data_IF_024916038822
#
_entry.id   IF_024916038822
#
_cell.length_a   1.000
_cell.length_b   1.000
_cell.length_c   1.000
_cell.angle_alpha   90.00
_cell.angle_beta   90.00
_cell.angle_gamma   90.00
#
_symmetry.space_group_name_H-M   'P 1'
#
loop_
_entity.id
_entity.type
_entity.pdbx_description
1 polymer ?
#
# COMPACT_ATOMS: atom_id res chain seq x y z
N UNK A 1 -1.85 1.85 14.89
CA UNK A 1 -3.70 1.44 13.92
C UNK A 1 -2.79 1.37 12.61
N UNK A 2 -4.15 0.55 11.82
CA UNK A 2 -3.94 0.38 10.51
C UNK A 2 -4.74 1.33 9.95
N UNK A 3 -4.06 1.23 8.59
CA UNK A 3 -5.02 2.21 7.79
C UNK A 3 -5.45 0.91 6.52
N UNK A 4 -6.61 1.04 6.59
CA UNK A 4 -7.62 -0.17 6.15
C UNK A 4 -7.76 0.59 4.28
N UNK A 5 -7.57 -0.01 2.94
CA UNK A 5 -8.04 0.03 1.98
C UNK A 5 -9.24 -0.48 1.62
N UNK A 6 -10.14 0.16 1.32
CA UNK A 6 -11.23 -0.38 0.90
C UNK A 6 -11.98 -0.26 -0.71
N UNK A 7 -12.45 -0.78 -1.64
CA UNK A 7 -13.17 -0.56 -2.72
C UNK A 7 -14.30 -0.29 -2.86
N UNK A 8 -14.69 0.69 -3.11
CA UNK A 8 -16.29 1.01 -3.05
C UNK A 8 -16.99 1.29 -4.06
N UNK A 9 -18.21 1.48 -4.45
CA UNK A 9 -18.68 2.03 -5.63
C UNK A 9 -18.79 3.65 -5.08
N UNK A 10 -18.18 3.72 -6.40
CA UNK A 10 -18.36 5.78 -6.39
C UNK A 10 -19.37 6.55 -5.94
N UNK A 11 -19.54 7.53 -5.39
CA UNK A 11 -20.43 8.48 -4.92
C UNK A 11 -21.19 7.78 -3.06
N UNK A 12 -20.71 6.38 -2.95
CA UNK A 12 -21.42 5.66 -1.28
C UNK A 12 -20.51 6.47 -0.37
N UNK A 13 -21.60 7.24 0.17
CA UNK A 13 -21.03 8.24 1.55
C UNK A 13 -20.67 7.27 2.32
N UNK A 14 -21.31 6.41 2.55
CA UNK A 14 -21.61 5.37 4.00
C UNK A 14 -20.75 4.20 3.15
N UNK A 15 -19.85 3.42 4.02
CA UNK A 15 -18.88 2.80 3.92
C UNK A 15 -19.71 1.03 4.22
N UNK A 16 -20.72 0.97 3.55
CA UNK A 16 -22.05 0.16 4.14
C UNK A 16 -21.36 -1.94 4.16
N UNK A 17 -20.62 -1.77 2.69
CA UNK A 17 -19.24 -3.08 2.56
C UNK A 17 -18.49 -3.08 1.59
N UNK A 18 -16.88 -3.13 2.04
CA UNK A 18 -16.26 -2.88 0.64
C UNK A 18 -16.07 -4.13 -0.31
N UNK A 19 -16.26 -3.89 -1.55
CA UNK A 19 -15.90 -5.46 -2.36
C UNK A 19 -14.17 -5.85 -1.99
N UNK A 20 -13.42 -5.15 -1.63
CA UNK A 20 -12.09 -5.50 -1.03
C UNK A 20 -11.24 -4.85 0.13
N UNK A 21 -10.54 -5.40 0.94
CA UNK A 21 -9.98 -4.53 1.87
C UNK A 21 -8.75 -4.76 1.84
N UNK A 22 -8.07 -4.42 1.98
CA UNK A 22 -6.15 -4.68 2.64
C UNK A 22 -5.86 -3.68 3.25
N UNK A 23 -5.14 -4.15 4.42
CA UNK A 23 -4.59 -3.30 5.43
C UNK A 23 -3.25 -2.94 5.12
N UNK A 24 -2.79 -1.54 5.17
CA UNK A 24 -1.87 -1.53 5.69
C UNK A 24 -0.93 -1.37 6.86
N UNK A 25 0.03 -2.14 7.30
CA UNK A 25 0.86 -2.24 8.80
C UNK A 25 1.50 -0.64 8.96
N UNK A 26 1.40 -0.04 10.18
CA UNK A 26 1.90 1.35 10.78
C UNK A 26 3.34 1.43 10.19
N UNK A 27 4.03 0.23 10.37
CA UNK A 27 5.60 0.32 9.99
C UNK A 27 6.02 0.54 8.93
N UNK A 28 5.16 0.30 7.48
CA UNK A 28 5.39 -0.34 6.26
C UNK A 28 5.94 1.17 5.56
N UNK A 29 5.09 2.47 5.81
CA UNK A 29 5.02 3.62 5.24
C UNK A 29 6.90 4.07 5.68
N UNK A 30 6.97 3.73 7.13
CA UNK A 30 7.98 4.42 7.90
C UNK A 30 9.39 3.62 7.09
N UNK A 31 9.41 2.59 7.03
CA UNK A 31 10.34 1.41 6.08
C UNK A 31 10.02 2.23 4.84
N UNK A 32 8.92 2.01 3.85
CA UNK A 32 9.60 3.01 2.71
C UNK A 32 9.88 4.00 2.44
N UNK A 33 10.03 4.80 2.93
CA UNK A 33 10.56 6.58 3.55
C UNK A 33 11.67 6.14 3.57
N UNK A 34 12.04 5.19 4.86
CA UNK A 34 13.56 5.24 5.80
C UNK A 34 14.71 4.04 4.41
N UNK A 35 13.59 3.72 3.40
CA UNK A 35 14.51 3.22 2.18
C UNK A 35 14.07 3.49 0.89
N UNK A 36 14.40 4.76 0.66
CA UNK A 36 14.45 6.00 -0.92
C UNK A 36 15.20 5.44 -1.65
N UNK A 37 16.24 4.83 -1.26
CA UNK A 37 17.19 3.92 -2.18
C UNK A 37 16.31 3.09 -3.12
N UNK A 38 15.63 2.34 -2.80
CA UNK A 38 15.25 1.27 -3.28
C UNK A 38 13.65 1.46 -3.38
N UNK A 39 12.98 2.26 -2.84
CA UNK A 39 11.63 2.40 -3.09
C UNK A 39 10.88 3.83 -3.13
N UNK A 40 9.95 4.20 -4.07
CA UNK A 40 9.64 5.24 -5.04
C UNK A 40 9.38 6.72 -3.78
N UNK A 41 10.29 7.46 -3.42
CA UNK A 41 9.87 8.38 -2.40
C UNK A 41 8.53 9.25 -2.44
N UNK A 42 7.93 9.26 -3.70
CA UNK A 42 6.26 9.81 -3.92
C UNK A 42 5.10 9.20 -3.60
N UNK A 43 5.63 7.61 -3.55
CA UNK A 43 4.67 6.65 -3.05
C UNK A 43 5.01 6.97 -1.80
N UNK A 44 5.68 6.44 -1.22
CA UNK A 44 6.28 6.27 0.24
C UNK A 44 5.73 7.44 1.37
N UNK A 45 5.94 8.79 0.28
CA UNK A 45 5.40 10.00 1.03
C UNK A 45 3.74 10.06 1.32
N UNK A 46 3.24 9.61 -0.16
CA UNK A 46 1.51 9.51 -0.10
C UNK A 46 0.55 8.80 1.17
N UNK A 47 1.72 7.21 1.19
CA UNK A 47 1.09 6.46 2.05
C UNK A 47 1.42 6.69 3.47
N UNK A 48 2.27 7.76 3.56
CA UNK A 48 3.22 7.96 4.88
C UNK A 48 2.00 9.49 5.78
N UNK A 49 1.57 10.14 4.46
CA UNK A 49 0.56 11.38 4.60
C UNK A 49 -0.59 11.11 4.64
N UNK A 50 -1.22 9.91 4.33
CA UNK A 50 -2.61 9.24 5.13
C UNK A 50 -2.72 9.28 6.75
N UNK A 51 -3.38 10.34 6.77
CA UNK A 51 -3.95 10.12 8.43
C UNK A 51 -4.55 9.02 8.98
N UNK A 52 -4.22 8.20 9.49
CA UNK A 52 -4.80 6.92 10.49
C UNK A 52 -6.54 7.21 11.15
N UNK A 53 -6.87 8.71 11.05
CA UNK A 53 -8.06 8.67 11.94
C UNK A 53 -9.24 9.77 11.14
N UNK A 54 -8.68 9.85 9.35
CA UNK A 54 -9.58 10.27 8.91
C UNK A 54 -9.95 9.30 7.68
N UNK A 55 -10.79 9.41 6.64
CA UNK A 55 -11.17 8.49 5.48
C UNK A 55 -10.91 9.80 4.08
N UNK A 56 -10.16 9.40 3.48
CA UNK A 56 -9.00 9.39 2.45
C UNK A 56 -9.53 8.85 1.02
N UNK A 57 -10.39 9.74 0.02
CA UNK A 57 -10.52 9.01 -1.43
C UNK A 57 -9.26 8.92 -2.34
N UNK A 58 -9.17 8.21 -2.62
CA UNK A 58 -7.33 7.86 -3.53
C UNK A 58 -7.70 8.43 -5.32
N UNK A 59 -6.89 9.76 -5.37
CA UNK A 59 -6.93 9.73 -6.76
C UNK A 59 -6.49 8.75 -7.53
N UNK A 60 -6.55 8.93 -8.57
CA UNK A 60 -6.13 8.14 -9.68
C UNK A 60 -4.53 8.18 -9.93
N UNK A 61 -4.12 9.36 -9.53
CA UNK A 61 -2.24 9.71 -9.59
C UNK A 61 -1.70 8.54 -8.37
N UNK A 62 -2.53 9.18 -6.57
CA UNK A 62 -2.24 7.88 -5.79
C UNK A 62 -2.03 6.34 -6.38
N UNK A 63 -3.47 5.58 -6.96
CA UNK A 63 -3.53 4.72 -7.49
C UNK A 63 -2.05 4.39 -8.21
N UNK A 64 -1.93 4.93 -8.99
CA UNK A 64 -0.97 3.96 -9.79
C UNK A 64 0.77 4.31 -8.88
N UNK A 65 0.94 5.24 -8.52
CA UNK A 65 2.20 5.64 -7.14
C UNK A 65 1.92 4.38 -6.74
N UNK A 66 0.73 3.57 -6.43
CA UNK A 66 0.86 2.29 -5.09
C UNK A 66 1.41 1.44 -5.94
N UNK A 67 0.48 1.46 -7.12
CA UNK A 67 1.00 0.20 -8.12
C UNK A 67 2.36 0.16 -8.28
N UNK A 68 2.70 1.18 -8.49
CA UNK A 68 4.53 1.44 -9.26
C UNK A 68 5.40 0.71 -7.54
N UNK A 69 4.83 0.99 -6.33
CA UNK A 69 5.55 0.58 -5.02
C UNK A 69 5.43 -0.57 -4.98
N UNK A 70 4.29 -1.19 -5.17
CA UNK A 70 4.06 -2.59 -5.51
C UNK A 70 4.97 -3.45 -6.22
N UNK A 71 5.21 -3.14 -7.83
CA UNK A 71 5.87 -3.76 -8.65
C UNK A 71 7.33 -4.05 -8.25
N UNK A 72 7.55 -2.72 -7.47
CA UNK A 72 8.80 -2.27 -6.47
C UNK A 72 9.15 -3.36 -5.58
N UNK A 73 8.78 -3.75 -5.01
CA UNK A 73 8.29 -4.57 -3.82
C UNK A 73 8.55 -6.19 -4.36
N UNK A 74 7.73 -6.40 -5.14
CA UNK A 74 7.64 -7.91 -5.80
C UNK A 74 9.42 -7.77 -6.64
N UNK A 75 9.83 -6.72 -7.08
CA UNK A 75 10.84 -7.15 -8.37
C UNK A 75 11.85 -7.14 -6.74
N UNK A 76 12.17 -5.89 -5.88
CA UNK A 76 12.92 -6.40 -4.91
C UNK A 76 13.54 -7.70 -4.07
N UNK A 77 12.09 -8.52 -3.79
CA UNK A 77 11.77 -9.30 -3.31
C UNK A 77 11.75 -10.71 -3.81
N UNK A 78 11.37 -10.69 -4.97
CA UNK A 78 11.12 -11.78 -5.90
C UNK A 78 12.69 -12.22 -6.46
N UNK A 79 13.35 -11.34 -6.81
CA UNK A 79 14.97 -11.65 -7.70
C UNK A 79 15.92 -11.22 -7.30
N UNK A 80 15.96 -10.17 -5.90
CA UNK A 80 17.39 -9.60 -6.03
C UNK A 80 17.80 -10.62 -4.71
N UNK A 81 19.67 -10.70 -4.84
CA UNK A 81 20.71 -11.17 -3.68
C UNK A 81 21.01 -9.88 -3.04
N UNK A 82 20.77 -8.47 -2.50
CA UNK A 82 21.46 -7.86 -2.15
C UNK A 82 21.12 -7.57 -0.49
N UNK A 83 21.88 -8.68 0.03
CA UNK A 83 21.97 -8.61 1.63
C UNK A 83 21.71 -7.46 2.03
N UNK A 84 21.40 -6.21 1.56
CA UNK A 84 21.62 -5.14 2.43
C UNK A 84 20.28 -4.76 3.17
N UNK A 85 19.53 -4.79 2.16
CA UNK A 85 17.90 -4.50 2.42
C UNK A 85 17.29 -5.48 3.26
N UNK A 86 17.71 -6.92 2.96
CA UNK A 86 17.04 -8.05 4.10
C UNK A 86 17.38 -7.56 5.37
N UNK A 87 19.08 -7.12 5.79
CA UNK A 87 19.26 -6.53 6.86
C UNK A 87 18.30 -5.26 7.41
N UNK A 88 17.85 -4.48 6.96
CA UNK A 88 17.06 -3.60 6.94
C UNK A 88 16.05 -4.20 7.78
N UNK A 89 14.96 -5.04 6.76
CA UNK A 89 14.51 -5.60 7.10
C UNK A 89 14.07 -6.17 8.68
N UNK A 90 14.93 -7.00 8.83
CA UNK A 90 15.11 -7.66 9.91
C UNK A 90 15.59 -6.53 10.87
N UNK A 91 15.88 -5.64 11.13
CA UNK A 91 16.34 -4.72 11.94
C UNK A 91 14.82 -3.99 12.01
N UNK A 92 14.29 -3.78 11.02
CA UNK A 92 12.73 -3.54 11.20
C UNK A 92 11.36 -4.09 11.59
N UNK A 93 11.97 -5.52 12.16
CA UNK A 93 11.20 -6.54 11.96
C UNK A 93 9.76 -7.15 11.39
N UNK A 94 10.13 -6.51 9.84
CA UNK A 94 9.18 -7.07 9.21
C UNK A 94 10.01 -7.81 8.30
N UNK A 95 8.98 -8.89 8.02
CA UNK A 95 9.21 -10.13 7.14
C UNK A 95 8.91 -9.87 5.47
N UNK A 96 9.66 -10.50 4.51
CA UNK A 96 9.80 -10.36 3.24
C UNK A 96 8.45 -10.57 2.63
N UNK A 97 8.00 -11.83 3.39
CA UNK A 97 6.15 -12.15 3.26
C UNK A 97 5.72 -11.45 3.49
N UNK A 98 5.39 -10.67 4.41
CA UNK A 98 4.61 -9.25 4.88
C UNK A 98 4.31 -8.53 3.65
N UNK A 99 5.56 -7.67 2.77
CA UNK A 99 5.70 -7.31 2.06
C UNK A 99 4.98 -7.26 1.03
N UNK A 100 5.58 -8.52 0.62
CA UNK A 100 5.08 -9.69 -0.69
C UNK A 100 3.40 -9.65 -0.65
N UNK A 101 3.11 -10.25 0.91
CA UNK A 101 1.82 -10.61 0.49
C UNK A 101 0.32 -8.76 0.34
N UNK A 102 1.59 -7.89 1.10
CA UNK A 102 0.79 -6.73 0.70
C UNK A 102 0.93 -6.30 -0.58
N UNK A 103 1.91 -6.48 -1.14
CA UNK A 103 1.65 -6.03 -2.75
C UNK A 103 0.65 -6.77 -3.13
N UNK A 104 1.21 -7.84 -3.18
CA UNK A 104 -0.30 -8.65 -3.99
C UNK A 104 -1.68 -8.33 -3.32
N UNK A 105 -2.16 -8.07 -2.36
CA UNK A 105 -3.34 -7.66 -1.94
C UNK A 105 -3.73 -6.49 -2.41
N UNK A 106 -2.56 -5.47 -2.20
CA UNK A 106 -2.76 -3.66 -2.67
C UNK A 106 -3.09 -4.03 -4.35
N UNK A 107 -2.13 -4.51 -5.40
CA UNK A 107 -2.15 -4.57 -6.80
C UNK A 107 -3.76 -5.35 -7.08
N UNK A 108 -4.29 -6.52 -6.39
CA UNK A 108 -5.66 -7.21 -6.56
C UNK A 108 -6.52 -5.89 -6.20
N UNK A 109 -6.47 -5.54 -5.04
CA UNK A 109 -7.43 -4.80 -4.83
C UNK A 109 -7.51 -3.41 -5.65
N UNK A 110 -6.33 -2.87 -6.23
CA UNK A 110 -6.60 -1.84 -6.96
C UNK A 110 -6.76 -2.01 -8.51
N UNK A 111 -6.15 -2.88 -9.03
CA UNK A 111 -6.92 -3.60 -10.12
C UNK A 111 -8.73 -3.89 -10.64
N UNK A 112 -8.55 -4.67 -9.46
CA UNK A 112 -10.40 -4.47 -9.17
C UNK A 112 -11.01 -3.49 -9.58
N UNK A 113 -10.39 -2.37 -8.30
CA UNK A 113 -11.06 -1.35 -8.52
C UNK A 113 -11.51 -0.46 -9.89
N UNK A 114 -9.99 -0.42 -10.71
CA UNK A 114 -9.70 0.07 -12.20
C UNK A 114 -10.55 -0.48 -12.92
N UNK A 115 -10.70 -2.20 -13.22
CA UNK A 115 -11.84 -2.89 -13.62
C UNK A 115 -13.28 -2.70 -13.92
N UNK A 116 -13.72 -2.16 -12.59
CA UNK A 116 -14.89 -2.03 -12.78
C UNK A 116 -15.61 -1.25 -12.17
N UNK A 117 -14.63 -0.18 -11.91
CA UNK A 117 -15.26 1.44 -12.29
C UNK A 117 -15.28 1.78 -10.79
N UNK A 118 -14.90 1.56 -9.97
CA UNK A 118 -14.85 1.63 -8.82
C UNK A 118 -13.93 2.60 -7.65
N UNK A 119 -14.28 3.11 -6.22
CA UNK A 119 -13.37 4.25 -5.97
C UNK A 119 -12.56 2.89 -4.91
N UNK A 120 -11.63 3.84 -4.54
CA UNK A 120 -10.61 3.35 -3.47
C UNK A 120 -10.72 4.71 -2.17
N UNK A 121 -11.16 3.98 -0.78
CA UNK A 121 -10.40 5.07 -0.13
C UNK A 121 -9.93 4.48 0.94
N UNK A 122 -8.80 5.42 2.03
CA UNK A 122 -7.79 4.69 2.77
C UNK A 122 -9.01 5.42 3.83
N UNK A 123 -8.95 4.45 4.88
CA UNK A 123 -9.91 4.65 6.20
C UNK A 123 -9.02 3.87 6.86
N UNK A 124 -8.99 5.02 8.29
CA UNK A 124 -8.58 4.66 9.75
C UNK A 124 -9.13 4.22 10.54
N UNK A 125 -8.47 3.24 11.26
CA UNK A 125 -9.34 2.27 12.34
C UNK A 125 -8.49 2.83 13.68
#
# INVERSE_FOLDING_TARGET
MAIDFKVIDKDCIKFQKPYKITSLPEIFPKFFLDNEIYFPISASRSLCSLDPYDDTLLSYEELEMIQQLCEQIRTIFTDIKDHSIYDTLKRSGIKQKDLLDLSDSMQDLITYALDNDKAVWAVGD
#
